data_IF_477156978987
#
_entry.id   IF_477156978987
#
_cell.length_a   1.000
_cell.length_b   1.000
_cell.length_c   1.000
_cell.angle_alpha   90.00
_cell.angle_beta   90.00
_cell.angle_gamma   90.00
#
_symmetry.space_group_name_H-M   'P 1'
#
loop_
_entity.id
_entity.type
_entity.pdbx_description
1 polymer ?
#
# COMPACT_ATOMS: atom_id res chain seq x y z
N UNK A 1 -15.37 -0.32 -12.83
CA UNK A 1 -14.03 -0.67 -13.54
C UNK A 1 -12.73 0.27 -12.80
N UNK A 2 -11.75 0.30 -12.79
CA UNK A 2 -10.58 0.90 -11.90
C UNK A 2 -9.58 0.71 -13.12
N UNK A 3 -8.73 1.70 -13.64
CA UNK A 3 -7.70 1.67 -14.04
C UNK A 3 -6.74 2.01 -13.37
N UNK A 4 -5.44 2.01 -13.49
CA UNK A 4 -4.23 2.49 -13.11
C UNK A 4 -4.00 3.87 -12.52
N UNK A 5 -5.00 5.11 -13.00
CA UNK A 5 -5.02 6.51 -12.33
C UNK A 5 -6.14 6.26 -11.12
N UNK A 6 -7.25 5.22 -11.31
CA UNK A 6 -8.03 5.20 -10.55
C UNK A 6 -7.40 4.57 -9.63
N UNK A 7 -6.43 3.38 -9.64
CA UNK A 7 -5.98 3.05 -8.55
C UNK A 7 -5.17 4.03 -7.65
N UNK A 8 -4.74 4.50 -8.00
CA UNK A 8 -3.51 5.86 -7.58
C UNK A 8 -4.45 6.89 -6.35
N UNK A 9 -5.55 6.88 -6.97
CA UNK A 9 -6.39 7.30 -5.86
C UNK A 9 -6.66 7.00 -5.02
N UNK A 10 -6.90 5.65 -4.92
CA UNK A 10 -7.78 4.38 -4.00
C UNK A 10 -6.05 4.48 -3.17
N UNK A 11 -4.82 4.45 -3.45
CA UNK A 11 -4.09 4.37 -2.73
C UNK A 11 -3.49 5.55 -2.34
N UNK A 12 -3.38 6.76 -2.54
CA UNK A 12 -3.84 8.11 -1.53
C UNK A 12 -4.68 8.10 -0.88
N UNK A 13 -5.54 7.49 -1.38
CA UNK A 13 -6.68 7.43 0.04
C UNK A 13 -6.20 6.78 0.81
N UNK A 14 -5.86 5.44 0.75
CA UNK A 14 -5.86 4.47 2.09
C UNK A 14 -4.25 5.14 2.44
N UNK A 15 -3.39 5.93 2.28
CA UNK A 15 -2.45 6.23 2.78
C UNK A 15 -2.77 7.47 3.93
N UNK A 16 -3.78 8.16 2.88
CA UNK A 16 -4.51 9.08 3.86
C UNK A 16 -4.87 8.87 5.21
N UNK A 17 -5.81 8.05 5.30
CA UNK A 17 -6.89 7.18 6.01
C UNK A 17 -5.77 6.64 6.95
N UNK A 18 -4.82 6.04 6.85
CA UNK A 18 -3.52 5.23 7.65
C UNK A 18 -2.83 6.16 8.40
N UNK A 19 -2.80 7.59 7.67
CA UNK A 19 -1.99 8.38 8.32
C UNK A 19 -3.06 9.03 9.93
N UNK A 20 -4.26 8.75 9.14
CA UNK A 20 -5.31 9.73 9.93
C UNK A 20 -5.45 8.82 11.08
N UNK A 21 -5.76 7.43 10.76
CA UNK A 21 -5.47 6.29 12.46
C UNK A 21 -4.28 5.87 12.70
N UNK A 22 -2.77 6.70 12.18
CA UNK A 22 -1.58 5.92 12.80
C UNK A 22 -1.52 6.03 14.39
N UNK A 23 -2.08 7.19 15.19
CA UNK A 23 -1.80 6.84 16.48
C UNK A 23 -2.86 5.46 17.54
N UNK A 24 -3.93 5.78 16.65
CA UNK A 24 -4.70 4.53 17.12
C UNK A 24 -4.21 3.37 16.68
N UNK A 25 -4.05 3.11 15.38
CA UNK A 25 -3.35 1.74 15.32
C UNK A 25 -1.99 1.57 16.28
N UNK A 26 -0.81 2.57 16.24
CA UNK A 26 0.50 2.87 17.52
C UNK A 26 -0.38 1.81 18.45
N UNK A 27 -1.23 2.15 19.14
CA UNK A 27 -2.25 1.73 20.79
C UNK A 27 -2.93 0.50 20.45
N UNK A 28 -3.09 -0.06 19.46
CA UNK A 28 -3.61 -1.51 19.08
C UNK A 28 -2.45 -2.87 19.66
N UNK A 29 -1.20 -2.25 19.44
CA UNK A 29 0.11 -3.19 19.41
C UNK A 29 0.08 -3.57 21.28
N UNK A 30 -0.39 -4.72 22.05
CA UNK A 30 -0.50 -3.93 23.32
C UNK A 30 0.38 -5.56 23.95
N UNK A 31 0.92 -6.38 23.00
CA UNK A 31 1.98 -7.71 23.02
C UNK A 31 2.93 -8.28 22.99
N UNK A 32 4.10 -8.68 23.65
CA UNK A 32 3.90 -8.93 24.90
C UNK A 32 3.86 -7.59 25.49
N UNK A 33 5.04 -6.32 24.69
CA UNK A 33 5.22 -5.07 25.02
C UNK A 33 4.74 -4.15 23.94
N UNK A 34 4.16 -3.19 24.15
CA UNK A 34 4.15 -2.15 22.87
C UNK A 34 5.14 -1.82 23.00
N UNK A 35 5.51 -1.84 21.53
CA UNK A 35 6.45 -0.93 20.51
C UNK A 35 6.29 0.33 20.34
N UNK A 36 4.87 0.60 20.15
CA UNK A 36 4.24 1.51 19.79
C UNK A 36 4.01 2.58 18.76
N UNK A 37 4.57 1.11 17.90
CA UNK A 37 5.20 1.87 16.43
C UNK A 37 4.43 1.42 15.09
N UNK A 38 3.47 0.26 15.02
CA UNK A 38 2.76 -0.78 14.15
C UNK A 38 2.18 0.34 12.98
N UNK A 39 1.40 1.14 13.65
CA UNK A 39 0.81 2.18 12.93
C UNK A 39 1.67 3.11 12.02
N UNK A 40 2.82 3.42 12.59
CA UNK A 40 4.15 4.34 11.88
C UNK A 40 4.63 3.95 10.83
N UNK A 41 4.83 2.12 11.25
CA UNK A 41 5.64 1.16 10.21
C UNK A 41 4.78 1.38 8.78
N UNK A 42 3.23 1.05 8.79
CA UNK A 42 2.81 0.77 8.01
C UNK A 42 2.79 1.80 7.16
N UNK A 43 2.75 3.35 8.06
CA UNK A 43 2.52 4.44 7.63
C UNK A 43 3.66 4.70 6.27
N UNK A 44 5.07 4.64 6.62
CA UNK A 44 6.03 4.79 6.25
C UNK A 44 6.03 4.31 5.07
N UNK A 45 5.84 2.99 5.23
CA UNK A 45 5.55 1.84 4.26
C UNK A 45 4.54 2.27 2.85
N UNK A 46 3.57 2.81 3.14
CA UNK A 46 2.49 2.89 2.18
C UNK A 46 2.86 4.78 1.63
N UNK A 47 4.01 5.52 2.58
CA UNK A 47 4.72 6.32 1.73
C UNK A 47 5.44 6.22 0.70
N UNK A 48 5.85 5.34 0.57
CA UNK A 48 7.28 4.95 0.38
C UNK A 48 6.35 4.37 -1.02
N UNK A 49 5.34 3.25 -0.98
CA UNK A 49 4.35 3.01 -1.75
C UNK A 49 4.02 4.11 -2.98
N UNK A 50 3.45 4.97 -2.40
CA UNK A 50 2.78 6.11 -2.92
C UNK A 50 3.42 7.21 -3.90
N UNK A 51 4.91 7.22 -3.43
CA UNK A 51 6.14 8.15 -4.04
C UNK A 51 6.37 7.60 -5.24
N UNK A 52 6.60 5.95 -5.21
CA UNK A 52 6.87 5.44 -6.49
C UNK A 52 5.69 5.37 -7.53
N UNK A 53 4.41 6.07 -7.28
CA UNK A 53 3.60 5.78 -8.22
C UNK A 53 2.74 6.96 -8.34
N UNK A 54 2.89 8.33 -7.26
CA UNK A 54 2.57 9.43 -7.71
C UNK A 54 2.15 10.07 -9.05
N UNK A 55 3.54 10.66 -9.47
CA UNK A 55 3.91 11.38 -10.78
C UNK A 55 3.53 9.78 -11.97
N UNK A 56 3.41 8.94 -12.24
CA UNK A 56 3.16 8.12 -12.82
C UNK A 56 2.30 8.52 -14.26
N UNK A 57 2.40 8.44 -15.40
CA UNK A 57 0.81 8.45 -16.37
C UNK A 57 0.01 7.53 -16.61
N UNK A 58 1.03 6.32 -16.24
CA UNK A 58 0.31 4.79 -16.69
C UNK A 58 -1.04 4.72 -16.34
N UNK A 59 -1.33 4.03 -17.40
CA UNK A 59 -3.06 3.77 -16.62
C UNK A 59 -3.64 2.37 -17.12
N UNK A 60 -2.55 1.53 -17.06
CA UNK A 60 -2.75 -0.07 -16.85
C UNK A 60 -2.35 -0.09 -15.31
N UNK A 61 -3.46 -0.90 -15.08
CA UNK A 61 -3.80 -0.85 -13.46
C UNK A 61 -2.34 -2.06 -13.29
N UNK A 62 -2.25 -3.37 -13.58
CA UNK A 62 -1.29 -3.73 -13.18
C UNK A 62 0.29 -3.57 -13.27
N UNK A 63 0.25 -2.63 -13.82
CA UNK A 63 1.72 -2.15 -14.18
C UNK A 63 2.01 -0.84 -12.89
N UNK A 64 0.73 -0.22 -12.68
CA UNK A 64 0.48 0.38 -11.54
C UNK A 64 0.58 -0.25 -10.07
N UNK A 65 0.03 -1.57 -9.97
CA UNK A 65 -0.25 -2.02 -8.93
C UNK A 65 1.22 -2.81 -8.59
N UNK A 66 2.49 -3.35 -9.59
CA UNK A 66 3.19 -3.32 -9.37
C UNK A 66 4.25 -2.80 -8.84
N UNK A 67 4.11 -1.49 -9.65
CA UNK A 67 5.13 -0.30 -8.75
C UNK A 67 4.55 0.01 -7.72
N UNK A 68 3.96 0.32 -7.42
CA UNK A 68 3.55 0.27 -5.70
C UNK A 68 4.15 -0.16 -4.77
N UNK A 69 3.30 -2.22 -5.35
CA UNK A 69 4.16 -3.04 -4.66
C UNK A 69 5.80 -3.06 -4.33
N UNK A 70 6.34 -2.65 -5.25
CA UNK A 70 7.58 -2.78 -5.51
C UNK A 70 8.13 -1.72 -4.35
N UNK A 71 7.32 -0.02 -4.65
CA UNK A 71 7.49 0.89 -3.52
C UNK A 71 7.36 0.32 -2.29
N UNK A 72 6.16 -0.58 -1.70
CA UNK A 72 5.91 -0.74 -0.55
C UNK A 72 6.88 -1.92 -0.03
N UNK A 73 7.50 -2.65 -0.86
CA UNK A 73 8.32 -3.57 -0.69
C UNK A 73 9.93 -3.19 0.23
N UNK A 74 10.37 -1.94 -1.18
CA UNK A 74 11.67 -1.46 -0.46
C UNK A 74 11.87 0.08 0.19
N UNK A 75 10.42 0.19 0.80
CA UNK A 75 10.43 0.85 1.61
C UNK A 75 10.11 0.35 2.68
N UNK A 76 9.38 -0.93 3.24
CA UNK A 76 8.93 -1.74 4.45
C UNK A 76 9.72 -1.39 5.45
N UNK A 77 9.21 -1.07 6.51
CA UNK A 77 9.92 -0.41 7.73
C UNK A 77 8.93 -1.87 8.92
N UNK A 78 9.62 -2.36 9.87
CA UNK A 78 9.56 -3.07 10.78
C UNK A 78 8.95 -4.60 10.24
N UNK A 79 8.04 -5.13 11.30
CA UNK A 79 7.23 -6.61 10.94
C UNK A 79 6.11 -6.39 10.25
N UNK A 80 5.52 -5.22 10.70
CA UNK A 80 3.98 -4.48 9.83
C UNK A 80 4.28 -3.98 8.22
N UNK A 81 5.29 -3.35 8.01
CA UNK A 81 5.60 -3.04 6.97
C UNK A 81 5.72 -3.62 5.97
N UNK A 82 6.55 -5.03 6.61
CA UNK A 82 6.88 -6.08 5.54
C UNK A 82 6.00 -6.88 5.39
N UNK A 83 4.57 -7.42 6.40
CA UNK A 83 3.40 -7.67 6.13
C UNK A 83 2.76 -7.24 5.28
N UNK A 84 2.36 -5.94 5.34
CA UNK A 84 1.91 -4.96 4.15
C UNK A 84 2.59 -5.15 3.00
N UNK A 85 3.66 -5.24 2.77
CA UNK A 85 4.07 -5.26 1.79
C UNK A 85 3.91 -6.45 1.03
N UNK A 86 4.26 -7.95 1.32
CA UNK A 86 3.89 -9.21 0.81
C UNK A 86 2.28 -9.01 0.49
N UNK A 87 1.09 -8.41 1.31
CA UNK A 87 0.25 -7.97 1.02
C UNK A 87 -0.61 -7.61 -0.33
N UNK A 88 0.45 -6.24 -0.60
CA UNK A 88 0.56 -5.43 -1.80
C UNK A 88 0.88 -6.50 -3.11
N UNK A 89 1.92 -7.45 -3.27
CA UNK A 89 3.12 -8.07 -3.46
C UNK A 89 1.54 -9.04 -4.17
N UNK A 90 0.92 -9.93 -3.22
CA UNK A 90 0.07 -10.32 -3.44
C UNK A 90 -0.98 -9.71 -4.97
N UNK A 91 -1.65 -9.18 -4.19
CA UNK A 91 -2.73 -7.90 -4.49
C UNK A 91 -2.06 -7.43 -6.33
N UNK A 92 -0.95 -7.17 -6.25
CA UNK A 92 -0.33 -6.63 -7.74
C UNK A 92 -0.47 -8.14 -8.52
N UNK A 93 0.05 -9.25 -7.91
CA UNK A 93 -0.10 -10.28 -8.94
C UNK A 93 -1.26 -11.22 -9.53
N UNK A 94 -2.09 -10.82 -8.92
CA UNK A 94 -3.51 -10.61 -9.29
C UNK A 94 -4.44 -10.14 -10.14
N UNK A 95 -3.54 -8.87 -10.92
CA UNK A 95 -3.68 -7.87 -11.63
C UNK A 95 -2.87 -8.24 -12.61
N UNK A 96 -1.91 -8.71 -12.82
CA UNK A 96 -1.23 -8.86 -13.76
C UNK A 96 -1.69 -9.29 -15.10
N UNK A 97 -1.02 -8.53 -16.16
CA UNK A 97 -1.52 -8.31 -17.52
C UNK A 97 -2.68 -7.51 -17.50
N UNK A 98 -3.44 -7.02 -16.61
CA UNK A 98 -4.58 -6.49 -16.44
C UNK A 98 -4.42 -4.70 -16.95
N UNK A 99 -5.43 -4.12 -17.98
CA UNK A 99 -5.25 -2.51 -18.12
C UNK A 99 -6.24 -2.27 -17.03
N UNK A 100 -7.33 -3.25 -16.83
CA UNK A 100 -8.73 -2.62 -15.76
C UNK A 100 -8.53 -3.91 -14.56
N UNK A 101 -9.05 -3.21 -13.81
CA UNK A 101 -9.55 -3.90 -12.40
C UNK A 101 -11.61 -4.07 -12.43
N UNK A 102 -12.15 -5.11 -12.18
CA UNK A 102 -13.05 -5.39 -12.55
C UNK A 102 -13.88 -5.91 -11.19
N UNK A 103 -15.45 -5.60 -10.99
CA UNK A 103 -15.51 -6.45 -9.40
C UNK A 103 -15.20 -7.82 -9.39
N UNK A 104 -15.27 -8.36 -10.57
CA UNK A 104 -14.86 -9.93 -10.45
C UNK A 104 -13.99 -10.62 -10.61
N UNK A 105 -12.66 -9.52 -10.62
CA UNK A 105 -11.22 -9.97 -10.63
C UNK A 105 -10.47 -10.41 -9.19
#
# INVERSE_FOLDING_TARGET
>A
MIDGQGLKRLIKAATFWLQHHQAAINSLNVYPVPDGDTGTNMLLTMQSAWEEIKDSPERNVGQVAHKMAHGALMGARGNSGVILSQIWRGFARSLDDKEVCRARD
#
